data_IF_441091097097
#
_entry.id   IF_441091097097
#
_cell.length_a   1.000
_cell.length_b   1.000
_cell.length_c   1.000
_cell.angle_alpha   90.00
_cell.angle_beta   90.00
_cell.angle_gamma   90.00
#
_symmetry.space_group_name_H-M   'P 1'
#
loop_
_entity.id
_entity.type
_entity.pdbx_description
1 polymer ?
#
# COMPACT_ATOMS: atom_id res chain seq x y z
N UNK A 1 -9.66 15.89 2.99
CA UNK A 1 -9.42 15.07 1.24
C UNK A 1 -10.01 15.98 0.28
N UNK A 2 -9.29 16.66 -0.49
CA UNK A 2 -10.29 17.13 -1.58
C UNK A 2 -10.42 15.99 -3.08
N UNK A 3 -11.60 16.33 -3.40
CA UNK A 3 -11.59 15.38 -4.77
C UNK A 3 -12.02 16.05 -6.07
N UNK A 4 -10.89 15.84 -7.33
CA UNK A 4 -11.02 16.77 -8.44
C UNK A 4 -11.53 15.38 -9.59
N UNK A 5 -12.04 15.69 -10.95
CA UNK A 5 -12.23 15.08 -11.65
C UNK A 5 -10.60 14.82 -12.57
N UNK A 6 -10.60 13.32 -12.89
CA UNK A 6 -9.53 13.36 -13.62
C UNK A 6 -9.52 13.97 -15.08
N UNK A 7 -10.76 14.53 -15.30
CA UNK A 7 -11.34 15.70 -16.68
C UNK A 7 -10.53 17.33 -16.29
N UNK A 8 -10.84 17.52 -15.10
CA UNK A 8 -10.04 18.91 -14.21
C UNK A 8 -8.41 18.33 -13.77
N UNK A 9 -8.22 17.56 -13.76
CA UNK A 9 -7.05 17.49 -13.17
C UNK A 9 -5.66 17.56 -14.41
N UNK A 10 -5.88 17.11 -15.38
CA UNK A 10 -5.79 16.94 -16.77
C UNK A 10 -4.92 17.97 -17.38
N UNK A 11 -5.94 19.37 -16.57
CA UNK A 11 -5.25 20.70 -16.98
C UNK A 11 -4.96 21.25 -15.92
N UNK A 12 -4.95 20.92 -14.54
CA UNK A 12 -4.24 21.55 -13.20
C UNK A 12 -3.52 20.44 -13.04
N UNK A 13 -2.13 19.57 -13.39
CA UNK A 13 -1.73 18.20 -12.66
C UNK A 13 -0.13 18.60 -12.57
N UNK A 14 0.12 19.99 -12.93
CA UNK A 14 1.40 20.36 -12.10
C UNK A 14 0.99 20.87 -10.31
N UNK A 15 -0.18 22.20 -10.77
CA UNK A 15 -0.36 22.50 -9.89
C UNK A 15 -1.19 21.26 -8.49
N UNK A 16 -2.07 20.10 -8.95
CA UNK A 16 -2.18 19.17 -8.12
C UNK A 16 -0.71 18.30 -7.13
N UNK A 17 -0.12 18.45 -8.34
CA UNK A 17 1.56 17.61 -7.69
C UNK A 17 2.38 18.84 -6.47
N UNK A 18 2.75 19.76 -7.18
CA UNK A 18 3.07 20.85 -5.84
C UNK A 18 1.91 20.89 -4.82
N UNK A 19 0.46 20.92 -4.97
CA UNK A 19 -0.19 21.17 -3.30
C UNK A 19 -0.01 19.62 -2.97
N UNK A 20 0.48 18.70 -2.99
CA UNK A 20 0.74 17.56 -2.24
C UNK A 20 2.20 17.26 -2.08
N UNK A 21 3.32 17.87 -3.05
CA UNK A 21 4.38 17.70 -2.51
C UNK A 21 4.47 18.50 -1.55
N UNK A 22 3.99 20.29 -1.74
CA UNK A 22 4.71 21.26 -0.87
C UNK A 22 3.58 21.60 0.30
N UNK A 23 2.47 21.81 0.21
CA UNK A 23 1.19 22.09 0.66
C UNK A 23 0.41 20.50 1.29
N UNK A 24 1.38 19.84 1.43
CA UNK A 24 1.22 18.91 1.87
C UNK A 24 -0.34 17.68 1.81
N UNK A 25 -0.78 18.47 0.89
CA UNK A 25 -2.24 18.22 0.70
C UNK A 25 -2.92 16.97 0.08
N UNK A 26 -3.98 15.99 0.64
CA UNK A 26 -4.35 14.75 -0.37
C UNK A 26 -5.11 14.54 -1.37
N UNK A 27 -4.91 14.68 -2.01
CA UNK A 27 -6.26 14.60 -3.86
C UNK A 27 -6.34 13.20 -3.97
N UNK A 28 -8.13 13.44 -3.88
CA UNK A 28 -8.51 12.32 -5.23
C UNK A 28 -8.73 12.30 -6.23
N UNK A 29 -8.08 11.69 -6.83
CA UNK A 29 -8.81 11.63 -8.22
C UNK A 29 -10.16 10.53 -8.63
N UNK A 30 -11.33 11.45 -9.43
CA UNK A 30 -12.32 11.03 -9.39
C UNK A 30 -12.92 10.73 -10.80
N UNK A 31 -13.55 9.91 -11.00
CA UNK A 31 -14.14 9.59 -12.18
C UNK A 31 -15.64 8.90 -12.44
N UNK A 32 -16.64 9.83 -12.61
CA UNK A 32 -17.85 9.64 -12.56
C UNK A 32 -18.59 10.19 -11.46
N UNK A 33 -17.94 10.76 -10.53
CA UNK A 33 -17.86 10.79 -8.89
C UNK A 33 -17.52 9.44 -8.05
N UNK A 34 -16.54 8.56 -8.74
CA UNK A 34 -15.86 7.94 -8.10
C UNK A 34 -14.63 8.29 -7.72
N UNK A 35 -13.96 7.49 -6.94
CA UNK A 35 -12.34 8.19 -6.42
C UNK A 35 -12.13 6.95 -6.74
N UNK A 36 -10.46 7.17 -7.59
CA UNK A 36 -10.00 5.98 -8.14
C UNK A 36 -8.38 5.76 -7.99
N UNK A 37 -8.14 7.08 -7.59
CA UNK A 37 -6.62 6.72 -7.24
C UNK A 37 -6.91 8.86 -6.13
N UNK A 38 -5.49 8.70 -5.71
CA UNK A 38 -4.95 10.32 -4.60
C UNK A 38 -3.45 10.45 -5.26
N UNK A 39 -3.37 11.34 -5.55
CA UNK A 39 -2.01 12.18 -5.24
C UNK A 39 -2.08 12.49 -3.72
N UNK A 40 -1.08 12.08 -2.83
CA UNK A 40 -0.81 12.37 -1.85
C UNK A 40 0.66 13.02 -1.58
N UNK A 41 1.42 13.16 -0.16
CA UNK A 41 2.80 13.89 -0.04
C UNK A 41 3.58 12.31 0.11
N UNK A 42 4.92 12.20 -0.47
CA UNK A 42 5.46 11.31 -0.48
C UNK A 42 5.74 10.32 0.59
N UNK A 43 5.73 11.46 2.06
CA UNK A 43 5.28 11.01 3.46
C UNK A 43 4.82 10.48 3.83
N UNK A 44 2.96 10.10 3.42
CA UNK A 44 2.08 9.47 3.28
C UNK A 44 2.70 7.96 2.78
N UNK A 45 3.05 7.97 1.84
CA UNK A 45 3.50 6.47 0.79
C UNK A 45 4.35 5.87 1.67
N UNK A 46 5.30 6.61 2.31
CA UNK A 46 6.43 6.26 3.29
C UNK A 46 5.76 5.53 4.67
N UNK A 47 5.08 5.96 5.08
CA UNK A 47 3.84 5.69 6.13
C UNK A 47 2.96 4.39 6.35
N UNK A 48 2.73 4.29 4.69
CA UNK A 48 2.01 3.08 4.30
C UNK A 48 3.33 1.91 4.30
N UNK A 49 4.34 1.99 3.47
CA UNK A 49 5.12 1.14 3.36
C UNK A 49 5.61 0.35 4.81
N UNK A 50 5.99 1.75 5.90
CA UNK A 50 6.22 1.46 6.99
C UNK A 50 5.59 0.52 8.11
N UNK A 51 4.51 0.90 7.86
CA UNK A 51 3.59 0.32 8.47
C UNK A 51 3.01 -1.73 7.68
N UNK A 52 2.91 -1.62 6.71
CA UNK A 52 3.22 -3.17 5.77
C UNK A 52 4.47 -3.68 6.49
N UNK A 53 5.63 -2.61 6.18
CA UNK A 53 6.94 -3.89 6.23
C UNK A 53 7.09 -4.32 8.60
N UNK A 54 6.19 -3.08 9.23
CA UNK A 54 5.87 -3.90 10.34
C UNK A 54 5.15 -4.64 10.49
N UNK A 55 4.05 -5.21 9.96
CA UNK A 55 2.97 -6.06 9.78
C UNK A 55 3.95 -7.71 9.28
N UNK A 56 4.65 -7.54 8.63
CA UNK A 56 5.29 -8.38 7.89
C UNK A 56 6.49 -8.97 8.75
N UNK A 57 7.16 -8.17 9.45
CA UNK A 57 8.22 -8.71 10.09
C UNK A 57 7.93 -8.86 11.35
N UNK A 58 6.94 -9.02 11.83
CA UNK A 58 5.49 -9.19 13.22
C UNK A 58 5.57 -10.75 12.64
N UNK A 59 4.63 -11.40 11.59
CA UNK A 59 4.45 -12.16 11.15
C UNK A 59 5.70 -13.02 11.06
N UNK A 60 7.02 -12.78 9.95
CA UNK A 60 7.78 -13.33 10.22
C UNK A 60 8.55 -14.16 11.36
N UNK A 61 8.62 -12.72 12.54
CA UNK A 61 9.02 -13.21 13.86
C UNK A 61 7.78 -14.55 14.34
N UNK A 62 6.85 -14.12 14.46
CA UNK A 62 5.82 -15.12 15.15
C UNK A 62 5.72 -16.94 13.87
N UNK A 63 6.67 -16.29 13.01
CA UNK A 63 6.57 -17.60 12.07
C UNK A 63 7.76 -18.65 12.26
N UNK A 64 8.88 -17.54 12.38
CA UNK A 64 10.12 -18.12 13.24
C UNK A 64 9.96 -19.08 14.38
N UNK A 65 9.10 -18.29 15.50
CA UNK A 65 9.03 -18.78 16.44
C UNK A 65 8.52 -19.89 16.97
N UNK A 66 7.00 -20.19 15.93
CA UNK A 66 6.32 -21.40 15.56
C UNK A 66 7.49 -22.54 15.18
N UNK A 67 7.94 -22.00 14.04
CA UNK A 67 9.00 -23.21 13.24
C UNK A 67 10.07 -24.11 14.21
N UNK A 68 10.08 -22.52 15.31
CA UNK A 68 10.88 -23.50 16.60
C UNK A 68 10.39 -23.68 17.62
N UNK A 69 9.26 -24.10 17.96
CA UNK A 69 8.47 -24.76 18.79
C UNK A 69 7.99 -26.00 17.95
N UNK A 70 7.60 -26.14 16.65
CA UNK A 70 6.50 -27.25 16.12
C UNK A 70 7.24 -27.96 15.01
N UNK A 71 8.41 -27.22 14.82
CA UNK A 71 9.11 -27.79 13.25
C UNK A 71 8.62 -27.53 12.01
N UNK A 72 9.15 -27.47 11.14
CA UNK A 72 8.75 -27.17 9.44
C UNK A 72 8.42 -28.34 8.98
N UNK A 73 8.00 -28.16 8.02
CA UNK A 73 7.26 -29.15 6.65
C UNK A 73 8.15 -28.76 5.15
N UNK A 74 8.68 -30.59 4.79
CA UNK A 74 9.34 -30.29 4.06
C UNK A 74 8.71 -29.68 2.42
N UNK A 75 9.36 -29.42 1.50
CA UNK A 75 8.40 -28.88 0.38
C UNK A 75 8.09 -29.82 -0.53
N UNK A 76 7.93 -30.77 -0.35
CA UNK A 76 6.98 -32.38 -0.89
C UNK A 76 5.92 -32.76 -0.14
N UNK A 77 6.33 -32.07 1.18
CA UNK A 77 4.98 -31.83 2.00
C UNK A 77 3.63 -30.99 1.63
N UNK A 78 4.17 -29.58 1.39
CA UNK A 78 3.68 -28.59 1.46
C UNK A 78 2.85 -28.71 -0.30
N UNK A 79 4.07 -29.03 -1.05
CA UNK A 79 3.64 -29.39 -2.62
C UNK A 79 2.24 -30.14 -2.94
N UNK A 80 2.42 -31.27 -2.33
CA UNK A 80 1.40 -32.32 -2.05
C UNK A 80 -0.38 -31.55 -1.61
N UNK A 81 0.03 -30.35 -0.88
CA UNK A 81 -1.05 -30.36 0.31
C UNK A 81 -2.07 -29.08 -0.22
N UNK A 82 -0.77 -28.56 -1.25
CA UNK A 82 -1.23 -27.15 -2.10
C UNK A 82 -1.51 -27.63 -3.34
N UNK A 83 -1.54 -28.97 -4.05
CA UNK A 83 -2.11 -29.27 -4.83
C UNK A 83 -1.48 -28.58 -6.38
N UNK A 84 0.28 -27.82 -6.07
CA UNK A 84 1.05 -27.47 -6.50
C UNK A 84 2.11 -28.54 -7.33
#
# INVERSE_FOLDING_TARGET
MTDISTVKARNQFSDIVNRAAYGKERIALTRRGKRLVAVVPIEDVDLLEAIENRADLEDARAALAEAKEKGTLSWEKIKAALDL
#
